data_IF_822236133088
#
_entry.id   IF_822236133088
#
_cell.length_a   1.000
_cell.length_b   1.000
_cell.length_c   1.000
_cell.angle_alpha   90.00
_cell.angle_beta   90.00
_cell.angle_gamma   90.00
#
_symmetry.space_group_name_H-M   'P 1'
#
loop_
_entity.id
_entity.type
_entity.pdbx_description
1 polymer ?
#
# COMPACT_ATOMS: atom_id res chain seq x y z
N UNK A 1 -49.00 -31.24 -0.25
CA UNK A 1 -46.93 -30.78 -0.69
C UNK A 1 -47.40 -29.22 -1.14
N UNK A 2 -48.20 -28.83 -2.30
CA UNK A 2 -48.08 -27.90 -3.48
C UNK A 2 -47.49 -26.59 -2.57
N UNK A 3 -48.03 -26.34 -1.30
CA UNK A 3 -47.82 -25.07 -0.17
C UNK A 3 -46.38 -25.32 0.52
N UNK A 4 -45.46 -26.50 0.63
CA UNK A 4 -44.39 -26.99 0.65
C UNK A 4 -43.36 -26.62 0.23
N UNK A 5 -43.67 -27.27 -1.34
CA UNK A 5 -42.66 -26.76 -2.22
C UNK A 5 -42.44 -25.47 -2.67
N UNK A 6 -43.45 -24.95 -2.67
CA UNK A 6 -43.65 -23.30 -3.03
C UNK A 6 -42.87 -22.45 -1.91
N UNK A 7 -42.70 -22.79 -0.54
CA UNK A 7 -41.75 -22.13 0.34
C UNK A 7 -40.52 -22.45 0.60
N UNK A 8 -40.01 -23.80 -0.11
CA UNK A 8 -38.38 -24.06 -0.26
C UNK A 8 -38.04 -23.15 -1.16
N UNK A 9 -39.30 -23.08 -2.82
CA UNK A 9 -38.61 -22.70 -3.64
C UNK A 9 -38.80 -20.88 -3.27
N UNK A 10 -39.38 -20.52 -2.99
CA UNK A 10 -39.51 -18.92 -2.31
C UNK A 10 -37.98 -18.72 -1.32
N UNK A 11 -37.80 -19.36 -0.55
CA UNK A 11 -36.73 -19.75 0.64
C UNK A 11 -35.48 -19.62 0.18
N UNK A 12 -34.80 -20.50 -0.84
CA UNK A 12 -34.33 -20.73 -2.01
C UNK A 12 -33.85 -20.01 -2.83
N UNK A 13 -35.00 -19.30 -3.90
CA UNK A 13 -34.95 -17.90 -4.72
C UNK A 13 -34.37 -16.10 -3.51
N UNK A 14 -34.54 -16.27 -2.01
CA UNK A 14 -34.28 -14.86 -1.58
C UNK A 14 -33.19 -15.44 -0.77
N UNK A 15 -32.52 -16.96 -0.67
CA UNK A 15 -31.16 -17.41 -0.56
C UNK A 15 -30.38 -16.71 -1.69
N UNK A 16 -30.66 -16.61 -2.92
CA UNK A 16 -29.75 -16.61 -3.84
C UNK A 16 -29.92 -15.02 -4.16
N UNK A 17 -30.63 -14.37 -3.84
CA UNK A 17 -30.89 -13.08 -4.44
C UNK A 17 -29.71 -12.06 -3.03
N UNK A 18 -29.39 -12.96 -2.29
CA UNK A 18 -28.27 -12.30 -1.28
C UNK A 18 -26.83 -12.36 -1.49
N UNK A 19 -26.54 -13.13 -3.14
CA UNK A 19 -25.56 -12.75 -3.60
C UNK A 19 -24.45 -11.23 -3.89
N UNK A 20 -24.01 -10.64 -2.29
CA UNK A 20 -24.03 -9.28 -2.15
C UNK A 20 -22.51 -9.39 -3.15
N UNK A 21 -22.75 -8.75 -4.49
CA UNK A 21 -21.87 -8.02 -4.63
C UNK A 21 -21.26 -7.07 -4.54
N UNK A 22 -19.97 -7.10 -3.88
CA UNK A 22 -19.42 -6.45 -3.01
C UNK A 22 -18.61 -5.93 -4.06
N UNK A 23 -19.10 -4.36 -4.61
CA UNK A 23 -18.60 -3.73 -5.88
C UNK A 23 -17.51 -3.12 -5.21
N UNK A 24 -16.11 -3.10 -5.46
CA UNK A 24 -14.55 -2.55 -4.93
C UNK A 24 -14.41 -1.76 -6.10
N UNK A 25 -15.29 -1.09 -7.40
CA UNK A 25 -14.93 -0.59 -8.08
C UNK A 25 -15.87 0.52 -8.35
N UNK A 26 -15.45 1.62 -8.36
CA UNK A 26 -15.77 3.10 -9.00
C UNK A 26 -16.88 2.98 -10.22
N UNK A 27 -17.05 2.11 -10.96
CA UNK A 27 -17.72 1.73 -12.15
C UNK A 27 -18.10 0.30 -11.88
N UNK A 28 -19.14 -0.22 -12.43
CA UNK A 28 -18.90 -2.20 -13.05
C UNK A 28 -17.96 -2.25 -13.38
N UNK A 29 -17.81 -3.21 -12.82
CA UNK A 29 -16.33 -4.62 -12.81
C UNK A 29 -16.15 -4.90 -14.41
N UNK A 30 -17.27 -5.65 -15.47
CA UNK A 30 -17.48 -5.55 -16.64
C UNK A 30 -16.86 -4.56 -17.49
N UNK A 31 -17.64 -3.41 -16.99
CA UNK A 31 -17.13 -1.89 -17.74
C UNK A 31 -15.62 -1.65 -17.32
N UNK A 32 -15.16 -1.81 -16.16
CA UNK A 32 -13.69 -1.77 -15.76
C UNK A 32 -13.00 -3.07 -16.45
N UNK A 33 -13.15 -3.78 -16.75
CA UNK A 33 -12.36 -4.81 -17.32
C UNK A 33 -12.10 -4.63 -18.76
N UNK A 34 -13.49 -4.16 -19.07
CA UNK A 34 -13.28 -3.71 -21.04
C UNK A 34 -12.63 -2.49 -20.94
N UNK A 35 -12.42 -1.40 -20.15
CA UNK A 35 -12.08 -0.28 -20.45
C UNK A 35 -10.58 -0.77 -19.72
N UNK A 36 -9.76 -1.37 -18.74
CA UNK A 36 -8.61 -1.63 -18.38
C UNK A 36 -7.82 -2.90 -18.93
N UNK A 37 -7.16 -2.94 -20.01
CA UNK A 37 -6.65 -4.02 -20.31
C UNK A 37 -5.03 -3.98 -20.21
N UNK A 38 -4.47 -2.95 -20.31
CA UNK A 38 -3.02 -2.29 -19.68
C UNK A 38 -3.14 -1.46 -18.90
N UNK A 39 -2.41 -1.97 -17.50
CA UNK A 39 -2.37 -1.05 -17.03
C UNK A 39 -0.86 -0.41 -16.05
N UNK A 40 -0.56 0.63 -16.49
CA UNK A 40 0.27 1.30 -15.93
C UNK A 40 0.32 1.21 -14.49
N UNK A 41 1.55 0.86 -13.73
CA UNK A 41 2.06 1.07 -12.13
C UNK A 41 2.83 2.28 -12.23
N UNK A 42 2.52 3.31 -11.37
CA UNK A 42 3.48 4.26 -11.33
C UNK A 42 4.24 3.73 -10.30
N UNK A 43 5.73 4.70 -9.64
CA UNK A 43 6.26 4.33 -8.35
C UNK A 43 5.52 4.75 -7.64
N UNK A 44 5.86 3.99 -6.46
CA UNK A 44 5.07 4.92 -5.02
C UNK A 44 5.67 5.70 -4.74
N UNK A 45 4.66 7.22 -5.19
CA UNK A 45 5.06 8.17 -4.16
C UNK A 45 5.37 8.41 -2.68
N UNK A 46 5.95 8.87 -2.23
CA UNK A 46 5.66 9.62 -1.02
C UNK A 46 5.45 11.13 -0.80
N UNK A 47 4.13 11.66 -0.21
CA UNK A 47 3.61 12.63 0.24
C UNK A 47 4.44 13.22 1.30
N UNK A 48 5.63 13.90 1.14
CA UNK A 48 6.43 14.29 2.46
C UNK A 48 6.12 15.53 2.86
N UNK A 49 4.56 16.31 2.44
CA UNK A 49 4.16 17.49 2.68
C UNK A 49 3.23 16.56 4.04
N UNK A 50 2.53 15.41 3.66
CA UNK A 50 1.48 14.78 4.62
C UNK A 50 2.15 14.53 6.15
N UNK A 51 0.59 14.32 7.09
CA UNK A 51 1.16 15.13 8.60
C UNK A 51 1.87 13.56 9.32
N UNK A 52 3.30 13.57 8.80
CA UNK A 52 4.33 12.67 9.15
C UNK A 52 4.97 13.56 10.49
N UNK A 53 4.82 12.80 11.53
CA UNK A 53 5.26 13.95 12.69
C UNK A 53 6.25 12.72 13.30
N UNK A 54 7.35 12.87 13.45
CA UNK A 54 8.60 12.52 13.60
C UNK A 54 9.85 13.30 14.23
N UNK A 55 10.45 13.56 15.01
CA UNK A 55 11.84 14.31 14.95
C UNK A 55 12.98 14.09 13.96
N UNK A 56 12.90 13.21 13.23
CA UNK A 56 14.00 12.68 12.47
C UNK A 56 13.05 12.52 11.09
N UNK A 57 12.06 13.20 10.88
CA UNK A 57 11.31 13.56 9.68
C UNK A 57 11.79 13.00 7.94
N UNK A 58 12.79 13.63 7.93
CA UNK A 58 13.65 13.57 6.69
C UNK A 58 14.22 12.22 6.19
N UNK A 59 14.70 11.79 7.63
CA UNK A 59 15.69 10.18 7.26
C UNK A 59 14.19 9.27 7.63
N UNK A 60 13.13 9.51 8.54
CA UNK A 60 11.88 8.56 7.67
C UNK A 60 11.45 8.64 6.15
N UNK A 61 11.31 9.50 5.77
CA UNK A 61 11.12 9.76 4.16
C UNK A 61 11.78 9.48 2.88
N UNK A 62 13.46 9.36 3.43
CA UNK A 62 14.19 8.85 2.87
C UNK A 62 13.88 7.41 2.84
N UNK A 63 13.91 6.77 3.58
CA UNK A 63 13.94 5.00 4.19
C UNK A 63 12.58 4.96 3.45
N UNK A 64 11.50 5.49 3.54
CA UNK A 64 10.30 4.93 2.63
C UNK A 64 10.64 4.76 1.54
N UNK A 65 11.08 6.20 0.82
CA UNK A 65 11.19 6.04 -0.49
C UNK A 65 12.26 4.90 -1.25
N UNK A 66 13.26 4.70 -0.44
CA UNK A 66 14.16 3.39 -0.97
C UNK A 66 13.26 2.33 -0.38
N UNK A 67 12.75 2.09 0.31
CA UNK A 67 12.19 0.75 0.96
C UNK A 67 10.82 0.55 -0.10
N UNK A 68 10.15 1.84 -0.77
CA UNK A 68 8.73 1.87 -1.65
C UNK A 68 9.73 1.27 -3.39
N UNK A 69 10.82 1.45 -3.31
CA UNK A 69 11.99 1.21 -4.60
C UNK A 69 12.18 0.02 -4.76
N UNK A 70 12.18 -0.91 -3.36
CA UNK A 70 12.68 -2.21 -3.13
C UNK A 70 11.61 -3.02 -3.81
N UNK A 71 10.53 -2.39 -2.89
CA UNK A 71 8.96 -3.84 -3.16
C UNK A 71 8.23 -3.35 -4.20
N UNK A 72 8.54 -2.17 -4.99
CA UNK A 72 7.56 -2.13 -6.23
C UNK A 72 6.94 -2.86 -7.32
N UNK A 73 7.80 -3.54 -7.41
CA UNK A 73 8.36 -4.71 -8.62
C UNK A 73 7.04 -6.09 -7.92
N UNK A 74 6.97 -6.47 -6.59
CA UNK A 74 6.20 -7.33 -6.60
C UNK A 74 4.59 -7.00 -6.19
N UNK A 75 4.62 -5.46 -6.24
CA UNK A 75 2.91 -5.34 -6.44
C UNK A 75 2.34 -5.53 -7.91
N UNK A 76 3.58 -5.51 -8.82
CA UNK A 76 3.36 -5.43 -10.69
C UNK A 76 3.53 -7.02 -10.35
N UNK A 77 4.24 -7.89 -10.03
CA UNK A 77 4.01 -9.28 -10.04
C UNK A 77 2.62 -9.93 -9.34
N UNK A 78 2.34 -9.46 -8.72
CA UNK A 78 0.97 -10.10 -7.59
C UNK A 78 -0.15 -9.39 -8.78
N UNK A 79 -0.32 -8.49 -9.45
CA UNK A 79 -1.01 -7.58 -10.30
C UNK A 79 -1.16 -8.39 -11.90
N UNK A 80 -0.10 -9.25 -12.02
CA UNK A 80 -0.37 -10.01 -13.09
C UNK A 80 -0.66 -11.02 -13.26
N UNK A 81 -0.30 -12.15 -11.59
CA UNK A 81 -0.98 -12.92 -10.98
C UNK A 81 -2.26 -12.82 -10.83
N UNK A 82 -3.03 -11.75 -10.72
CA UNK A 82 -4.50 -11.70 -10.72
C UNK A 82 -4.99 -12.50 -12.32
N UNK A 83 -4.15 -12.31 -13.33
CA UNK A 83 -4.87 -12.34 -14.62
C UNK A 83 -6.42 -11.41 -14.95
N UNK A 84 -6.30 -10.34 -14.36
CA UNK A 84 -7.31 -9.30 -14.73
C UNK A 84 -7.04 -8.14 -15.62
N UNK A 85 -5.63 -8.18 -16.11
CA UNK A 85 -5.24 -7.21 -17.02
C UNK A 85 -4.23 -8.24 -18.05
N UNK A 86 -4.85 -7.82 -19.20
CA UNK A 86 -3.97 -8.59 -20.48
C UNK A 86 -2.42 -7.89 -20.66
N UNK A 87 -2.01 -6.85 -20.25
CA UNK A 87 -0.84 -6.30 -19.70
C UNK A 87 -0.64 -5.18 -18.62
N UNK A 88 0.23 -5.19 -17.18
CA UNK A 88 0.62 -4.86 -16.63
C UNK A 88 2.49 -4.23 -16.36
N UNK A 89 2.78 -3.21 -16.24
CA UNK A 89 3.95 -2.66 -16.13
C UNK A 89 3.96 -1.65 -15.08
N UNK A 90 5.69 -1.39 -14.73
CA UNK A 90 5.87 -0.69 -14.01
C UNK A 90 6.43 0.85 -14.86
N UNK A 91 5.96 1.95 -14.45
CA UNK A 91 6.59 3.43 -14.98
C UNK A 91 7.98 3.41 -14.70
N UNK A 92 9.18 3.54 -15.55
CA UNK A 92 10.24 3.32 -15.01
C UNK A 92 10.52 5.00 -14.98
N UNK A 93 9.61 6.26 -14.15
CA UNK A 93 9.49 7.58 -14.11
C UNK A 93 10.24 7.57 -12.44
N UNK A 94 10.54 9.09 -12.63
CA UNK A 94 11.50 9.82 -10.77
C UNK A 94 10.24 9.97 -10.27
N UNK A 95 10.10 9.33 -9.51
CA UNK A 95 8.89 9.22 -8.33
C UNK A 95 8.14 10.77 -7.25
N UNK A 96 9.71 11.62 -7.49
CA UNK A 96 9.39 12.81 -7.02
C UNK A 96 9.11 13.94 -8.24
N UNK A 97 9.51 13.82 -8.71
CA UNK A 97 8.84 14.33 -10.12
C UNK A 97 7.85 14.66 -10.62
N UNK A 98 7.26 12.87 -10.78
CA UNK A 98 6.08 12.54 -11.09
C UNK A 98 5.05 12.69 -9.98
N UNK A 99 5.16 12.88 -8.39
CA UNK A 99 4.60 13.60 -7.75
C UNK A 99 4.19 14.94 -7.66
N UNK A 100 5.32 15.88 -8.08
CA UNK A 100 5.20 17.25 -8.05
C UNK A 100 3.94 17.36 -9.53
N UNK A 101 4.40 16.80 -10.77
CA UNK A 101 3.79 17.25 -12.08
C UNK A 101 2.36 16.85 -12.01
N UNK A 102 2.48 15.26 -11.24
CA UNK A 102 0.86 14.93 -11.46
C UNK A 102 -0.32 15.87 -9.81
N UNK A 103 0.49 15.86 -9.02
CA UNK A 103 -0.50 16.09 -7.76
C UNK A 103 -0.95 17.46 -8.14
N UNK A 104 -2.41 17.68 -8.13
CA UNK A 104 -3.28 18.36 -8.00
C UNK A 104 -3.70 18.96 -6.41
N UNK A 105 -4.31 18.14 -5.98
CA UNK A 105 -4.41 18.68 -4.33
C UNK A 105 -4.66 17.57 -3.62
N UNK A 106 -4.80 17.25 -2.08
CA UNK A 106 -4.73 16.71 -1.61
C UNK A 106 -6.06 16.91 -0.06
N UNK A 107 -6.48 16.03 0.17
CA UNK A 107 -7.65 16.32 1.09
C UNK A 107 -8.22 15.21 2.34
N UNK A 108 -7.65 15.60 3.12
CA UNK A 108 -8.20 14.72 4.74
C UNK A 108 -9.76 14.62 4.67
N UNK A 109 -9.78 12.96 4.62
CA UNK A 109 -11.23 13.17 4.95
C UNK A 109 -12.01 11.78 6.24
N UNK A 110 -12.85 11.98 6.51
CA UNK A 110 -13.12 10.88 7.78
C UNK A 110 -15.01 10.27 7.21
N UNK A 111 -14.56 8.98 6.49
CA UNK A 111 -15.78 7.90 5.94
C UNK A 111 -15.96 7.35 6.87
N UNK A 112 -16.91 7.27 7.81
CA UNK A 112 -17.80 6.26 8.85
C UNK A 112 -16.63 6.40 9.95
N UNK A 113 -15.68 7.15 10.45
CA UNK A 113 -15.09 7.20 11.51
C UNK A 113 -13.59 6.29 11.00
N UNK A 114 -13.16 6.50 9.65
CA UNK A 114 -11.80 6.34 8.83
C UNK A 114 -11.47 7.29 8.14
N UNK A 115 -10.60 7.70 8.90
CA UNK A 115 -9.74 8.85 8.78
C UNK A 115 -8.39 8.93 7.32
N UNK A 116 -8.37 8.92 6.28
CA UNK A 116 -7.11 9.16 5.32
C UNK A 116 -6.92 10.46 4.30
N UNK A 117 -5.95 10.07 3.27
CA UNK A 117 -5.63 11.04 2.87
C UNK A 117 -6.30 10.88 1.40
N UNK A 118 -7.02 11.56 0.72
CA UNK A 118 -7.63 11.24 -0.83
C UNK A 118 -6.73 12.31 -1.61
N UNK A 119 -6.04 11.66 -2.56
CA UNK A 119 -5.44 12.37 -3.79
C UNK A 119 -6.23 12.73 -4.87
N UNK A 120 -5.73 14.27 -5.60
CA UNK A 120 -6.13 14.20 -6.49
C UNK A 120 -5.51 14.22 -7.51
N UNK A 121 -5.54 14.35 -8.47
CA UNK A 121 -4.35 14.45 -9.84
C UNK A 121 -4.74 15.40 -11.03
N UNK A 122 -3.88 16.26 -11.68
CA UNK A 122 -3.83 16.80 -12.83
C UNK A 122 -4.30 15.61 -13.87
N UNK A 123 -5.48 16.31 -14.81
CA UNK A 123 -5.76 15.19 -15.55
C UNK A 123 -4.85 15.28 -17.19
N UNK A 124 -4.24 16.76 -17.53
CA UNK A 124 -4.01 16.66 -18.43
C UNK A 124 -2.11 16.02 -18.01
N UNK A 125 -2.09 16.39 -17.26
CA UNK A 125 -0.66 15.32 -16.73
C UNK A 125 -1.12 13.94 -16.61
N UNK A 126 -2.23 12.92 -16.00
CA UNK A 126 -2.36 11.77 -16.63
C UNK A 126 -2.59 11.42 -17.91
N UNK A 127 -2.85 12.45 -18.65
CA UNK A 127 -3.52 11.87 -20.17
C UNK A 127 -1.94 11.48 -20.65
N UNK A 128 -1.05 12.97 -20.29
CA UNK A 128 0.23 13.01 -21.23
C UNK A 128 1.26 11.33 -20.39
N UNK A 129 0.80 11.14 -19.22
CA UNK A 129 1.61 9.66 -18.96
C UNK A 129 0.78 8.68 -19.47
N UNK A 130 -0.34 8.22 -19.32
CA UNK A 130 -1.01 7.16 -20.40
C UNK A 130 0.07 7.03 -21.42
N UNK A 131 -0.73 8.19 -22.40
CA UNK A 131 -0.22 8.27 -23.79
C UNK A 131 1.14 7.77 -24.05
N UNK A 132 2.05 8.61 -23.36
CA UNK A 132 3.46 8.56 -23.02
C UNK A 132 3.74 7.10 -22.92
N UNK A 133 3.32 6.02 -22.21
CA UNK A 133 3.33 4.56 -22.11
C UNK A 133 2.56 3.64 -22.74
N UNK A 134 1.57 4.21 -23.24
CA UNK A 134 0.45 3.29 -24.15
C UNK A 134 0.04 2.44 -22.97
N UNK A 135 -0.35 3.07 -22.05
CA UNK A 135 -1.34 2.55 -20.93
C UNK A 135 -3.20 2.85 -21.39
N UNK A 136 -3.92 1.80 -20.44
CA UNK A 136 -5.48 2.37 -20.86
C UNK A 136 -5.54 2.89 -19.32
N UNK A 137 -4.95 2.78 -18.57
CA UNK A 137 -5.10 3.45 -17.39
C UNK A 137 -3.90 3.42 -15.98
N UNK A 138 -3.61 4.09 -15.71
CA UNK A 138 -2.45 4.10 -14.21
C UNK A 138 -3.23 3.68 -12.87
N UNK A 139 -2.42 3.07 -12.10
CA UNK A 139 -2.53 2.58 -11.04
C UNK A 139 -1.43 3.72 -10.06
N UNK A 140 -1.76 4.80 -9.36
CA UNK A 140 -0.84 5.50 -8.45
C UNK A 140 -1.17 5.17 -7.20
N UNK A 141 -0.15 4.53 -6.47
CA UNK A 141 0.21 4.67 -5.02
C UNK A 141 0.57 5.68 -4.06
N UNK A 142 0.09 6.36 -3.36
CA UNK A 142 1.09 7.63 -2.36
C UNK A 142 0.84 6.58 -0.81
N UNK A 143 2.41 7.05 -0.67
CA UNK A 143 2.51 6.56 1.17
C UNK A 143 2.57 8.21 1.77
N UNK A 144 1.75 8.15 2.88
CA UNK A 144 1.74 9.21 3.72
C UNK A 144 1.17 9.34 5.30
N UNK A 145 1.47 10.45 5.60
CA UNK A 145 1.59 10.65 7.16
C UNK A 145 0.10 10.76 7.86
N UNK A 146 -0.12 9.98 8.99
CA UNK A 146 -1.87 10.52 9.14
C UNK A 146 -1.77 10.33 11.14
N UNK A 147 -1.98 11.46 11.38
CA UNK A 147 -2.57 11.07 12.85
C UNK A 147 -3.81 11.16 13.19
N UNK A 148 -4.35 10.52 13.87
CA UNK A 148 -6.04 9.73 13.94
C UNK A 148 -5.60 9.15 15.48
N UNK A 149 -7.33 9.38 15.96
CA UNK A 149 -7.08 8.32 17.11
C UNK A 149 -7.23 6.86 17.15
N UNK A 150 -6.38 6.57 18.21
CA UNK A 150 -6.11 5.06 18.02
C UNK A 150 -6.53 4.48 19.71
N UNK A 151 -6.64 3.38 19.73
CA UNK A 151 -6.11 2.58 20.81
C UNK A 151 -5.29 1.70 21.09
N UNK A 152 -3.71 1.79 21.69
CA UNK A 152 -2.71 0.58 21.94
C UNK A 152 -3.20 0.09 23.13
N UNK A 153 -3.05 -1.49 23.41
CA UNK A 153 -3.34 -1.95 24.46
C UNK A 153 -1.83 -2.59 24.94
N UNK A 154 -1.72 -2.73 26.33
CA UNK A 154 -0.11 -2.85 27.18
C UNK A 154 0.12 -4.90 26.77
N UNK A 155 1.07 -5.07 26.47
CA UNK A 155 2.19 -6.79 26.32
C UNK A 155 0.50 -7.48 27.18
N UNK A 156 0.14 -7.25 28.54
CA UNK A 156 -0.46 -8.09 29.40
C UNK A 156 -2.22 -8.02 28.38
N UNK A 157 -2.51 -7.13 27.70
CA UNK A 157 -3.89 -6.41 27.55
C UNK A 157 -4.93 -5.68 28.68
N UNK A 158 -3.98 -5.89 29.90
CA UNK A 158 -5.07 -5.34 31.25
C UNK A 158 -5.77 -3.55 30.85
N UNK A 159 -4.48 -2.95 30.38
CA UNK A 159 -4.54 -1.49 29.96
C UNK A 159 -4.55 -1.01 28.51
N UNK A 160 -5.61 -0.04 28.51
CA UNK A 160 -5.12 0.47 27.43
C UNK A 160 -4.64 2.08 27.30
N UNK A 161 -4.47 2.79 26.43
CA UNK A 161 -4.14 4.20 26.43
C UNK A 161 -4.57 4.23 24.66
N UNK A 162 -5.92 4.93 24.86
CA UNK A 162 -6.27 5.89 24.09
C UNK A 162 -6.00 7.34 23.54
N UNK A 163 -6.07 7.58 22.87
CA UNK A 163 -4.89 9.24 22.08
C UNK A 163 -4.44 9.41 20.70
N UNK A 164 -3.97 10.26 19.98
CA UNK A 164 -3.93 10.49 18.95
C UNK A 164 -2.39 10.29 18.73
N UNK A 165 -1.98 9.66 17.77
CA UNK A 165 -0.97 8.67 17.22
C UNK A 165 -0.73 8.86 15.93
N UNK A 166 0.52 8.91 15.36
CA UNK A 166 1.07 9.28 14.09
C UNK A 166 1.08 7.89 13.37
N UNK A 167 0.56 7.82 12.10
CA UNK A 167 0.92 6.38 11.32
C UNK A 167 1.39 6.63 10.21
N UNK A 168 2.62 5.70 9.40
CA UNK A 168 2.09 5.74 8.36
C UNK A 168 1.30 5.12 7.41
N UNK A 169 0.52 5.65 6.37
CA UNK A 169 -0.69 5.15 5.24
C UNK A 169 -0.55 5.30 4.05
N UNK A 170 -1.13 4.33 3.31
CA UNK A 170 -0.85 4.36 1.80
C UNK A 170 -2.54 3.92 1.33
N UNK A 171 -2.58 5.33 0.78
CA UNK A 171 -3.73 5.09 -0.90
C UNK A 171 -3.54 4.52 -2.18
N UNK A 172 -4.30 3.80 -2.94
CA UNK A 172 -4.26 3.65 -4.45
C UNK A 172 -5.23 4.22 -4.96
N UNK A 173 -4.63 4.57 -6.10
CA UNK A 173 -6.24 4.70 -7.08
C UNK A 173 -5.75 4.28 -8.58
N UNK A 174 -6.66 3.68 -9.17
CA UNK A 174 -6.57 3.23 -10.86
C UNK A 174 -7.06 4.35 -11.82
N UNK A 175 -6.39 5.03 -11.83
CA UNK A 175 -6.88 6.30 -13.19
C UNK A 175 -7.23 5.68 -14.56
N UNK A 176 -7.91 6.16 -15.20
CA UNK A 176 -7.94 6.51 -16.80
C UNK A 176 -7.13 7.86 -17.32
N UNK A 177 -7.14 8.06 -18.78
CA UNK A 177 -6.74 8.82 -19.15
C UNK A 177 -7.47 10.34 -18.94
N UNK A 178 -8.72 10.47 -18.68
CA UNK A 178 -9.50 11.56 -18.23
C UNK A 178 -9.31 11.71 -17.09
N UNK A 179 -9.26 11.48 -15.83
CA UNK A 179 -8.98 11.42 -14.31
C UNK A 179 -9.76 10.63 -13.82
N UNK A 180 -10.62 10.13 -14.34
CA UNK A 180 -11.79 9.30 -13.85
C UNK A 180 -11.26 8.35 -12.94
N UNK A 181 -11.64 8.06 -11.91
CA UNK A 181 -11.14 7.09 -10.59
C UNK A 181 -11.99 6.08 -10.72
N UNK A 182 -11.83 4.57 -11.13
CA UNK A 182 -12.25 3.78 -11.88
C UNK A 182 -12.21 2.92 -10.70
N UNK A 183 -10.81 2.62 -9.58
CA UNK A 183 -10.71 1.78 -8.52
C UNK A 183 -9.88 2.77 -7.28
N UNK A 184 -10.11 2.67 -5.78
CA UNK A 184 -9.46 3.19 -5.17
C UNK A 184 -9.20 2.24 -4.13
N UNK A 185 -8.08 2.48 -3.28
CA UNK A 185 -7.75 1.74 -2.01
C UNK A 185 -7.73 2.89 -0.66
N UNK A 186 -8.05 3.32 -0.03
CA UNK A 186 -9.31 2.01 1.08
C UNK A 186 -10.46 2.87 0.29
N UNK A 187 -11.31 1.86 -0.03
CA UNK A 187 -12.72 2.09 -0.50
C UNK A 187 -13.98 1.54 0.44
N UNK A 188 -15.20 2.53 0.57
CA UNK A 188 -15.65 3.20 1.71
C UNK A 188 -17.13 2.40 1.25
N UNK A 189 -17.32 1.81 0.02
CA UNK A 189 -18.35 1.46 -0.31
C UNK A 189 -19.03 -0.54 -0.04
N UNK A 190 -17.81 -0.68 0.78
CA UNK A 190 -17.73 -1.80 1.98
C UNK A 190 -19.11 -1.22 2.99
N UNK A 191 -19.46 -2.72 3.12
CA UNK A 191 -20.21 -2.76 4.59
C UNK A 191 -19.54 -2.93 5.99
N UNK A 192 -18.05 -3.43 5.60
CA UNK A 192 -17.08 -3.47 6.98
C UNK A 192 -15.80 -2.11 6.56
N UNK A 193 -15.92 -1.59 6.94
CA UNK A 193 -14.81 -0.46 6.99
C UNK A 193 -13.54 -0.82 7.44
N UNK A 194 -12.96 -1.10 6.98
CA UNK A 194 -11.48 -0.99 7.51
C UNK A 194 -10.27 -0.18 6.14
N UNK A 195 -9.59 0.50 6.93
CA UNK A 195 -8.20 0.95 6.86
C UNK A 195 -6.87 0.52 7.56
N UNK A 196 -6.07 -0.43 7.59
CA UNK A 196 -5.12 -0.83 8.30
C UNK A 196 -4.07 0.42 7.96
N UNK A 197 -3.31 0.65 9.29
CA UNK A 197 -1.98 1.75 9.51
C UNK A 197 -1.29 0.93 8.43
N UNK A 198 -0.34 1.16 7.58
CA UNK A 198 1.00 0.74 7.53
C UNK A 198 2.02 0.57 8.38
N UNK A 199 2.32 1.34 9.29
CA UNK A 199 3.25 1.26 10.50
C UNK A 199 2.92 2.72 11.39
N UNK A 200 2.66 2.58 12.76
CA UNK A 200 2.96 3.23 13.76
C UNK A 200 4.05 3.92 13.91
N UNK A 201 3.98 5.41 13.80
CA UNK A 201 5.19 5.84 14.10
C UNK A 201 5.51 6.50 15.38
N UNK A 202 4.45 5.78 15.88
CA UNK A 202 4.66 6.53 17.67
C UNK A 202 4.03 5.03 18.69
N UNK A 203 4.86 4.78 19.10
CA UNK A 203 3.99 3.78 20.58
C UNK A 203 4.33 4.30 22.12
N UNK A 204 2.91 4.07 23.13
CA UNK A 204 3.29 3.66 24.42
C UNK A 204 3.73 3.01 25.18
N UNK A 205 4.56 3.47 26.18
CA UNK A 205 5.64 2.95 26.91
C UNK A 205 5.53 2.35 28.18
N UNK A 206 4.33 1.50 27.86
CA UNK A 206 3.69 0.83 29.11
C UNK A 206 4.81 -0.07 30.05
N UNK A 207 5.74 -0.09 29.87
CA UNK A 207 6.92 -1.05 30.28
C UNK A 207 7.64 -0.08 31.43
N UNK A 208 8.46 1.32 30.44
CA UNK A 208 8.29 2.11 31.47
C UNK A 208 7.85 2.59 32.46
N UNK A 209 6.84 3.17 31.94
CA UNK A 209 5.59 3.14 32.86
C UNK A 209 5.37 2.04 34.51
N UNK A 210 5.49 1.21 33.68
CA UNK A 210 5.37 0.42 34.88
C UNK A 210 6.61 0.17 35.61
N UNK A 211 7.85 0.33 35.10
CA UNK A 211 8.71 0.13 35.77
C UNK A 211 9.46 0.90 36.91
N UNK A 212 8.82 2.27 36.72
CA UNK A 212 8.69 3.75 37.64
C UNK A 212 7.69 3.75 38.42
N UNK A 213 6.71 2.72 38.29
CA UNK A 213 5.64 3.17 39.28
C UNK A 213 4.56 3.98 39.42
N UNK A 214 4.51 4.78 37.13
CA UNK A 214 4.22 5.66 37.14
C UNK A 214 2.53 5.65 36.64
N UNK A 215 1.75 6.78 36.85
CA UNK A 215 0.37 6.72 36.54
C UNK A 215 0.22 7.07 35.09
N UNK A 216 1.14 7.58 34.61
CA UNK A 216 0.58 8.28 33.20
C UNK A 216 1.93 7.42 32.13
N UNK A 217 1.21 6.60 30.68
CA UNK A 217 2.32 6.66 30.00
C UNK A 217 2.78 7.50 28.54
N UNK A 218 3.78 7.68 28.76
CA UNK A 218 4.57 8.35 27.68
C UNK A 218 4.40 7.87 26.47
N UNK A 219 4.08 8.38 25.38
CA UNK A 219 3.47 8.48 23.96
C UNK A 219 5.35 8.81 23.55
N UNK A 220 6.11 7.64 23.02
CA UNK A 220 7.41 7.92 22.24
C UNK A 220 7.03 7.43 20.76
N UNK A 221 8.08 8.47 20.22
CA UNK A 221 8.69 8.22 18.87
C UNK A 221 9.58 6.64 18.55
N UNK A 222 9.20 5.82 17.67
CA UNK A 222 9.98 5.27 17.07
C UNK A 222 11.17 5.47 16.24
N UNK A 223 12.20 5.00 16.95
CA UNK A 223 14.03 5.43 16.47
C UNK A 223 13.72 5.12 14.81
N UNK A 224 14.59 5.66 13.86
CA UNK A 224 14.64 6.09 12.41
C UNK A 224 15.19 4.31 12.20
N UNK A 225 16.17 3.97 13.14
CA UNK A 225 16.88 2.12 12.85
C UNK A 225 15.92 1.40 13.69
N UNK A 226 14.72 1.77 13.95
CA UNK A 226 13.63 0.94 14.30
C UNK A 226 12.29 0.18 13.25
N UNK A 227 12.65 1.85 12.45
CA UNK A 227 11.40 1.77 11.62
C UNK A 227 12.33 1.22 10.18
N UNK A 228 13.54 1.37 10.16
CA UNK A 228 14.25 0.84 9.22
C UNK A 228 14.29 -0.48 8.86
N UNK A 229 14.42 -1.03 10.82
CA UNK A 229 14.63 -2.79 10.54
C UNK A 229 13.29 -3.53 10.36
N UNK A 230 12.26 -2.89 10.49
CA UNK A 230 10.45 -3.40 10.59
C UNK A 230 10.37 -3.25 8.66
N UNK A 231 10.52 -2.22 8.22
CA UNK A 231 11.04 -1.98 6.74
C UNK A 231 11.78 -3.14 6.21
N UNK A 232 12.73 -3.86 6.91
CA UNK A 232 13.73 -4.45 5.85
C UNK A 232 13.41 -5.78 6.19
N UNK A 233 12.63 -6.44 7.49
CA UNK A 233 12.04 -7.33 7.68
C UNK A 233 11.78 -7.62 6.42
N UNK A 234 11.69 -8.69 5.74
CA UNK A 234 11.51 -9.56 4.60
C UNK A 234 11.39 -11.00 4.67
N UNK A 235 10.43 -11.34 3.75
CA UNK A 235 10.06 -12.94 3.88
C UNK A 235 10.21 -13.39 2.13
N UNK A 236 10.10 -14.12 1.64
CA UNK A 236 10.14 -15.28 0.42
C UNK A 236 9.08 -14.28 0.04
N UNK A 237 9.08 -14.12 -2.14
CA UNK A 237 8.23 -13.79 -2.43
C UNK A 237 7.46 -14.86 -3.08
N UNK A 238 6.27 -14.99 -3.01
CA UNK A 238 5.41 -16.44 -3.39
C UNK A 238 5.72 -16.40 -5.12
N UNK A 239 6.20 -15.13 -5.52
CA UNK A 239 5.52 -14.79 -7.36
C UNK A 239 7.17 -15.11 -7.91
N UNK A 240 8.14 -15.29 -6.54
CA UNK A 240 9.75 -14.37 -7.28
C UNK A 240 10.48 -15.52 -6.34
N UNK A 241 10.75 -16.84 -6.54
CA UNK A 241 11.64 -17.74 -5.80
C UNK A 241 12.92 -16.74 -5.70
N UNK A 242 13.04 -15.90 -5.62
CA UNK A 242 14.78 -15.17 -5.19
C UNK A 242 14.46 -13.85 -4.87
N UNK A 243 13.12 -12.88 -5.21
CA UNK A 243 13.42 -12.03 -4.36
C UNK A 243 12.88 -12.23 -2.83
N UNK A 244 13.57 -11.16 -2.05
CA UNK A 244 12.70 -11.18 -0.74
C UNK A 244 12.33 -9.53 -0.64
N UNK A 245 10.83 -9.78 0.07
CA UNK A 245 9.95 -8.70 -0.29
C UNK A 245 9.09 -8.21 1.52
N UNK A 246 9.22 -7.00 1.85
CA UNK A 246 9.30 -6.76 3.13
C UNK A 246 8.07 -6.81 3.20
N UNK A 247 7.37 -7.91 4.74
CA UNK A 247 6.26 -8.47 5.25
C UNK A 247 5.39 -7.36 5.25
N UNK A 248 5.28 -6.23 5.73
CA UNK A 248 4.74 -4.75 5.59
C UNK A 248 4.14 -4.64 4.44
N UNK A 249 4.71 -4.61 3.29
CA UNK A 249 4.79 -4.27 1.89
C UNK A 249 3.63 -5.47 1.06
N UNK A 250 3.79 -6.62 1.07
CA UNK A 250 3.40 -7.76 1.35
C UNK A 250 1.79 -7.79 1.69
N UNK A 251 1.78 -7.76 3.22
CA UNK A 251 0.44 -7.43 3.52
C UNK A 251 -0.15 -6.60 2.34
N UNK A 252 -0.02 -5.38 2.59
CA UNK A 252 -0.80 -4.20 2.30
C UNK A 252 -0.83 -4.42 0.26
N UNK A 253 -0.03 -5.18 0.12
CA UNK A 253 0.04 -5.36 -1.46
C UNK A 253 -1.17 -6.67 -2.02
N UNK A 254 -1.01 -7.64 -0.70
CA UNK A 254 -2.45 -8.79 -0.79
C UNK A 254 -3.73 -8.11 -0.85
N UNK A 255 -3.90 -7.40 0.63
CA UNK A 255 -4.99 -6.21 0.56
C UNK A 255 -4.97 -5.72 -0.43
N UNK A 256 -4.96 -4.78 -0.63
CA UNK A 256 -4.88 -4.12 -2.52
C UNK A 256 -5.62 -4.81 -3.89
N UNK A 257 -4.79 -5.88 -3.44
CA UNK A 257 -4.78 -7.14 -5.35
C UNK A 257 -6.08 -7.75 -4.87
N UNK A 258 -6.61 -7.99 -3.64
CA UNK A 258 -7.50 -9.09 -3.12
C UNK A 258 -8.69 -8.19 -3.39
N UNK A 259 -8.36 -6.76 -3.39
CA UNK A 259 -10.09 -6.19 -3.24
C UNK A 259 -10.08 -5.74 -5.05
N UNK A 260 -8.79 -6.05 -6.14
CA UNK A 260 -8.91 -5.85 -7.71
C UNK A 260 -9.58 -7.33 -7.89
N UNK A 261 -9.01 -8.41 -7.39
CA UNK A 261 -9.41 -9.88 -8.01
C UNK A 261 -10.06 -10.71 -6.98
N UNK A 262 -11.29 -11.29 -7.24
CA UNK A 262 -11.77 -12.55 -6.89
C UNK A 262 -13.00 -12.89 -8.19
N UNK A 263 -12.42 -14.14 -8.98
CA UNK A 263 -13.42 -14.81 -10.24
C UNK A 263 -12.89 -15.74 -10.84
N UNK A 264 -11.18 -15.59 -11.39
CA UNK A 264 -11.12 -16.60 -12.80
C UNK A 264 -10.04 -17.76 -12.02
N UNK A 265 -9.39 -17.60 -10.75
CA UNK A 265 -8.61 -19.03 -10.20
C UNK A 265 -9.17 -20.22 -10.07
N UNK A 266 -10.52 -20.16 -9.69
CA UNK A 266 -11.17 -21.76 -9.28
C UNK A 266 -11.34 -22.41 -10.61
N UNK A 267 -12.21 -21.85 -11.71
CA UNK A 267 -13.06 -22.28 -12.53
C UNK A 267 -11.94 -22.68 -14.24
N UNK A 268 -10.89 -22.03 -14.32
CA UNK A 268 -10.33 -22.33 -15.45
C UNK A 268 -8.98 -22.92 -15.11
N UNK A 269 -8.91 -23.37 -13.89
CA UNK A 269 -7.41 -24.43 -13.48
C UNK A 269 -7.88 -25.40 -14.03
N UNK A 270 -8.99 -25.71 -13.85
CA UNK A 270 -9.72 -27.18 -14.76
C UNK A 270 -9.32 -27.12 -15.66
N UNK A 271 -9.49 -26.57 -16.60
CA UNK A 271 -9.55 -26.59 -18.65
C UNK A 271 -8.53 -26.63 -19.13
N UNK A 272 -6.96 -26.15 -18.41
CA UNK A 272 -5.85 -25.94 -18.60
C UNK A 272 -4.66 -27.14 -18.68
N UNK A 273 -5.25 -28.04 -18.10
CA UNK A 273 -4.33 -29.22 -17.24
C UNK A 273 -4.45 -30.10 -18.56
N UNK A 274 -4.84 -30.24 -19.72
CA UNK A 274 -4.76 -31.26 -20.93
C UNK A 274 -4.10 -30.50 -21.88
N UNK A 275 -3.45 -28.96 -22.16
CA UNK A 275 -2.32 -29.26 -23.33
C UNK A 275 -0.83 -29.62 -22.40
N UNK A 276 -0.60 -30.60 -23.99
CA UNK A 276 0.92 -31.20 -23.66
C UNK A 276 1.86 -30.00 -23.97
N UNK A 277 3.05 -30.28 -23.65
CA UNK A 277 4.30 -28.83 -23.65
C UNK A 277 4.73 -29.14 -24.87
N UNK A 278 4.88 -28.56 -26.38
CA UNK A 278 5.27 -28.56 -27.52
C UNK A 278 6.91 -28.26 -26.97
N UNK A 279 8.42 -29.02 -27.50
CA UNK A 279 9.39 -29.28 -27.13
C UNK A 279 10.03 -27.42 -28.01
N UNK A 280 10.48 -26.70 -27.05
CA UNK A 280 11.22 -25.80 -28.09
C UNK A 280 13.00 -25.89 -28.17
N UNK A 281 13.66 -25.79 -29.66
CA UNK A 281 15.01 -26.12 -29.65
C UNK A 281 15.57 -25.42 -28.77
N UNK A 282 17.05 -26.43 -28.39
CA UNK A 282 18.06 -25.41 -27.69
C UNK A 282 18.79 -24.31 -28.22
N UNK A 283 19.17 -23.03 -28.03
CA UNK A 283 19.68 -22.16 -28.54
C UNK A 283 21.46 -22.56 -27.97
N UNK A 284 22.10 -22.22 -29.34
CA UNK A 284 23.71 -22.00 -28.82
C UNK A 284 24.32 -20.38 -28.18
N UNK A 285 25.78 -21.53 -27.31
CA UNK A 285 25.99 -20.28 -26.40
C UNK A 285 26.82 -19.26 -26.66
N UNK A 286 26.99 -18.30 -26.15
CA UNK A 286 27.65 -17.02 -26.11
C UNK A 286 28.82 -17.24 -26.48
N UNK A 287 28.97 -15.54 -27.29
CA UNK A 287 30.96 -15.50 -27.50
C UNK A 287 31.29 -14.45 -26.85
N UNK A 288 32.06 -14.89 -26.27
CA UNK A 288 33.16 -13.83 -25.27
C UNK A 288 33.55 -12.92 -25.79
N UNK A 289 33.47 -11.44 -25.37
CA UNK A 289 33.52 -9.81 -25.41
C UNK A 289 34.69 -9.70 -25.08
N UNK A 290 36.05 -8.92 -25.49
CA UNK A 290 37.22 -8.75 -24.46
C UNK A 290 37.03 -7.47 -23.65
N UNK A 291 37.30 -6.89 -22.87
CA UNK A 291 37.24 -5.84 -21.45
C UNK A 291 37.92 -4.60 -22.33
N UNK A 292 37.87 -3.36 -22.69
CA UNK A 292 38.20 -2.23 -22.46
C UNK A 292 38.78 -1.91 -21.79
N UNK A 293 39.51 -0.92 -21.75
CA UNK A 293 40.43 0.02 -20.97
C UNK A 293 39.90 0.96 -19.84
N UNK A 294 40.55 0.79 -18.84
CA UNK A 294 40.11 2.16 -17.74
C UNK A 294 40.06 3.26 -17.92
N UNK A 295 39.28 4.11 -17.16
CA UNK A 295 39.28 5.34 -17.33
C UNK A 295 39.91 6.09 -15.89
N UNK A 296 40.23 7.39 -15.84
CA UNK A 296 41.10 7.87 -14.76
C UNK A 296 40.30 8.69 -13.44
N UNK A 297 40.78 8.32 -12.50
CA UNK A 297 39.81 8.61 -11.29
C UNK A 297 40.02 10.13 -11.13
N UNK A 298 38.76 10.16 -10.29
CA UNK A 298 38.34 11.79 -10.02
C UNK A 298 38.52 11.59 -8.11
N UNK A 299 39.19 13.51 -8.30
CA UNK A 299 39.26 13.58 -6.91
C UNK A 299 38.54 13.54 -6.07
N UNK A 300 38.47 13.32 -5.09
CA UNK A 300 37.18 13.64 -3.48
C UNK A 300 36.87 15.10 -3.26
N UNK A 301 35.16 15.70 -3.70
CA UNK A 301 34.78 16.91 -3.21
C UNK A 301 34.49 16.40 -1.85
N UNK A 302 34.70 17.82 -1.34
CA UNK A 302 34.55 18.45 0.44
C UNK A 302 33.85 17.53 1.19
N UNK A 303 33.87 17.40 2.35
CA UNK A 303 32.55 16.85 3.47
C UNK A 303 31.41 18.30 3.65
N UNK A 304 30.30 17.65 3.83
CA UNK A 304 29.27 18.90 4.26
C UNK A 304 29.25 18.85 5.80
N UNK A 305 29.21 20.36 5.67
CA UNK A 305 28.65 20.91 7.68
C UNK A 305 27.14 19.79 8.18
N UNK A 306 27.25 20.01 9.65
CA UNK A 306 26.78 19.50 10.24
C UNK A 306 25.12 20.00 10.17
N UNK A 307 24.61 19.87 10.37
CA UNK A 307 22.79 20.08 10.26
C UNK A 307 22.16 21.11 11.54
N UNK A 308 22.22 21.73 11.89
CA UNK A 308 21.32 23.04 12.77
C UNK A 308 20.74 22.05 13.59
N UNK A 309 20.14 21.83 15.08
CA UNK A 309 20.14 21.44 15.76
C UNK A 309 18.11 21.88 15.45
N UNK A 310 17.47 21.19 15.08
CA UNK A 310 15.84 21.82 15.32
C UNK A 310 15.25 21.50 16.66
N UNK A 311 15.09 22.50 17.42
CA UNK A 311 14.46 22.65 18.52
C UNK A 311 13.12 21.57 18.66
N UNK A 312 13.45 20.62 19.92
CA UNK A 312 12.36 19.60 20.24
C UNK A 312 10.71 20.03 20.23
N UNK A 313 9.94 19.78 19.41
CA UNK A 313 8.72 20.43 19.21
C UNK A 313 8.31 19.35 20.28
N UNK A 314 7.25 20.43 21.67
CA UNK A 314 6.87 19.88 22.44
C UNK A 314 5.62 18.56 22.04
N UNK A 315 6.04 17.67 22.99
CA UNK A 315 5.33 16.19 22.74
C UNK A 315 4.25 16.49 24.02
N UNK A 316 2.91 16.72 23.34
CA UNK A 316 2.16 16.43 24.14
C UNK A 316 1.63 16.21 25.35
N UNK A 317 0.73 16.62 26.36
CA UNK A 317 1.00 16.28 27.79
C UNK A 317 0.62 14.72 27.94
N UNK A 318 1.41 13.80 28.88
CA UNK A 318 0.75 12.38 28.93
C UNK A 318 -0.92 12.16 29.64
N UNK A 319 -1.25 11.42 28.77
CA UNK A 319 -2.95 11.08 28.88
C UNK A 319 -2.71 9.97 29.71
N UNK A 320 -3.51 9.97 30.85
CA UNK A 320 -3.81 9.02 32.11
C UNK A 320 -4.40 7.67 31.68
N UNK A 321 -3.25 6.55 32.14
CA UNK A 321 -3.89 4.75 32.12
C UNK A 321 -5.74 5.17 31.84
N UNK A 322 -5.72 4.00 31.06
CA UNK A 322 -7.31 3.53 31.57
C UNK A 322 -7.47 2.14 31.62
N UNK A 323 -8.19 1.43 32.79
CA UNK A 323 -8.45 0.08 32.78
C UNK A 323 -9.16 -0.79 32.06
N UNK A 324 -9.13 -1.34 32.02
CA UNK A 324 -10.40 -2.74 31.59
C UNK A 324 -10.71 -3.11 32.50
N UNK A 325 -12.84 -2.39 32.47
CA UNK A 325 -13.32 -2.91 33.41
C UNK A 325 -13.55 -4.63 34.03
N UNK A 326 -12.82 -5.08 34.95
CA UNK A 326 -12.92 -6.50 35.68
C UNK A 326 -14.38 -6.74 35.37
N UNK A 327 -14.92 -7.44 34.67
CA UNK A 327 -16.53 -8.43 34.98
C UNK A 327 -16.14 -9.39 35.92
#
# INVERSE_FOLDING_TARGET
MRRAVNMVLIGFMVLTAFGCAQNYYNIPRESYEKKVRVLGVVPILVDAESDIRHPEKGAVVSLLKEANRKNEKELVALLKDTGSYFSVRLLDEDADQLFTGLGARRERRDDGGVIYNKYFFRPEALQGLVDRHKTDAVMIVTASGLTRQDKFYSSNLLSYLAGEYNFLTFSAQVLDRDGTVLWEYPNFRQRIISYPAFMALQYPDFDEAKANAANEVEVKFKTVAGIGRALAKSEESRLQPKASVSTLYRDLFDAMVSLMGSGRSAEQKEKTATAQPVAVPSAPAPVMVPPAPAAPVAVPASAPEPPVAEQPQAIAPPAPIQELPVK
#
